data_IF_614722258828
#
_entry.id   IF_614722258828
#
_cell.length_a   1.000
_cell.length_b   1.000
_cell.length_c   1.000
_cell.angle_alpha   90.00
_cell.angle_beta   90.00
_cell.angle_gamma   90.00
#
_symmetry.space_group_name_H-M   'P 1'
#
loop_
_entity.id
_entity.type
_entity.pdbx_description
1 polymer ?
#
# COMPACT_ATOMS: atom_id res chain seq x y z
N UNK A 1 -19.00 4.90 4.69
CA UNK A 1 -18.46 5.67 3.84
C UNK A 1 -17.01 5.08 3.35
N UNK A 2 -17.10 4.67 2.72
CA UNK A 2 -15.13 4.22 2.21
C UNK A 2 -14.96 5.67 2.01
N UNK A 3 -14.05 6.40 2.31
CA UNK A 3 -13.03 7.49 1.97
C UNK A 3 -13.04 8.12 0.72
N UNK A 4 -12.90 7.00 0.11
CA UNK A 4 -12.85 7.21 -1.65
C UNK A 4 -14.82 7.40 -2.83
N UNK A 5 -15.16 7.16 -1.19
CA UNK A 5 -17.10 7.57 -1.34
C UNK A 5 -17.49 9.46 -1.37
N UNK A 6 -16.13 9.74 -0.68
CA UNK A 6 -16.65 11.18 0.03
C UNK A 6 -16.56 12.25 -1.23
N UNK A 7 -17.47 12.95 -1.21
CA UNK A 7 -17.74 14.22 -2.69
C UNK A 7 -16.30 14.86 -2.50
N UNK A 8 -16.36 15.69 -3.75
CA UNK A 8 -15.31 16.54 -4.41
C UNK A 8 -15.85 17.88 -3.25
N UNK A 9 -13.96 18.15 -3.06
CA UNK A 9 -14.50 19.15 -1.64
C UNK A 9 -14.31 18.86 -0.34
N UNK A 10 -14.80 17.85 0.02
CA UNK A 10 -14.90 17.17 1.42
C UNK A 10 -13.52 16.39 1.87
N UNK A 11 -12.86 17.10 2.61
CA UNK A 11 -11.72 16.34 3.42
C UNK A 11 -11.97 15.97 4.77
N UNK A 12 -10.87 14.79 5.27
CA UNK A 12 -10.52 14.65 6.66
C UNK A 12 -9.16 15.42 7.31
N UNK A 13 -9.46 16.61 8.22
CA UNK A 13 -8.44 16.79 8.66
C UNK A 13 -7.39 15.44 9.61
N UNK A 14 -6.25 15.98 9.17
CA UNK A 14 -5.57 14.85 10.16
C UNK A 14 -4.21 15.88 10.88
N UNK A 15 -4.32 15.73 11.98
CA UNK A 15 -2.91 16.12 13.08
C UNK A 15 -2.15 14.90 12.90
N UNK A 16 -0.82 15.45 13.06
CA UNK A 16 0.15 14.94 13.21
C UNK A 16 0.95 15.17 13.97
N UNK A 17 2.02 14.22 14.80
CA UNK A 17 3.18 14.38 16.09
C UNK A 17 4.20 15.22 15.43
N UNK A 18 5.00 15.20 15.83
CA UNK A 18 6.39 16.00 15.83
C UNK A 18 6.97 15.33 15.22
N UNK A 19 7.31 14.09 14.45
CA UNK A 19 7.54 13.34 13.94
C UNK A 19 6.92 12.97 12.35
N UNK A 20 6.30 13.55 12.66
CA UNK A 20 5.03 13.79 11.29
C UNK A 20 4.22 12.23 11.71
N UNK A 21 3.86 11.61 12.14
CA UNK A 21 3.37 10.70 12.31
C UNK A 21 1.55 10.31 12.53
N UNK A 22 0.65 10.44 11.71
CA UNK A 22 -0.71 10.85 12.22
C UNK A 22 -1.25 10.45 13.60
N UNK A 23 -1.92 10.99 14.14
CA UNK A 23 -2.78 10.71 15.35
C UNK A 23 -4.13 11.03 15.85
N UNK A 24 -4.62 10.42 16.59
CA UNK A 24 -6.28 10.45 16.73
C UNK A 24 -7.13 9.60 15.27
N UNK A 25 -8.07 9.58 15.31
CA UNK A 25 -9.17 8.83 14.60
C UNK A 25 -9.04 9.01 13.19
N UNK A 26 -8.64 9.83 12.71
CA UNK A 26 -8.10 10.66 11.58
C UNK A 26 -7.31 9.90 11.08
N UNK A 27 -6.08 10.34 12.14
CA UNK A 27 -4.97 9.35 11.60
C UNK A 27 -5.35 7.88 11.26
N UNK A 28 -5.58 7.33 11.98
CA UNK A 28 -6.05 5.87 12.32
C UNK A 28 -6.65 5.35 10.62
N UNK A 29 -7.81 6.64 10.10
CA UNK A 29 -8.63 6.81 8.77
C UNK A 29 -7.37 6.81 7.81
N UNK A 30 -6.62 7.53 7.69
CA UNK A 30 -5.55 7.93 6.79
C UNK A 30 -4.97 6.44 6.64
N UNK A 31 -4.88 5.98 7.90
CA UNK A 31 -3.84 4.57 7.02
C UNK A 31 -4.52 3.89 7.07
N UNK A 32 -5.73 3.39 7.05
CA UNK A 32 -6.45 2.60 6.41
C UNK A 32 -6.82 2.56 5.28
N UNK A 33 -6.99 3.82 4.68
CA UNK A 33 -7.23 4.68 3.33
C UNK A 33 -5.79 4.35 2.30
N UNK A 34 -4.65 4.53 3.13
CA UNK A 34 -3.14 4.37 2.68
C UNK A 34 -2.94 2.55 2.44
N UNK A 35 -3.46 1.48 3.32
CA UNK A 35 -3.80 0.41 3.31
C UNK A 35 -4.93 -0.45 1.87
N UNK A 36 -5.77 0.75 1.73
CA UNK A 36 -6.88 0.32 1.16
C UNK A 36 -6.21 0.38 -0.53
N UNK A 37 -5.61 1.91 -0.62
CA UNK A 37 -5.30 1.53 -2.16
C UNK A 37 -3.90 0.94 -2.39
N UNK A 38 -2.74 0.78 -1.50
CA UNK A 38 -1.45 -0.09 -2.09
C UNK A 38 -2.38 -1.97 -2.10
N UNK A 39 -3.52 -2.38 -1.94
CA UNK A 39 -4.08 -3.56 -2.16
C UNK A 39 -4.75 -3.10 -3.32
N UNK A 40 -4.91 -2.41 -4.17
CA UNK A 40 -5.48 -1.81 -5.74
C UNK A 40 -4.08 -2.33 -6.44
N UNK A 41 -4.55 -3.11 -7.49
CA UNK A 41 -3.38 -3.57 -8.54
C UNK A 41 -2.97 -2.31 -9.49
N UNK A 42 -4.27 -1.38 -9.88
CA UNK A 42 -4.16 -0.05 -10.28
C UNK A 42 -3.36 0.65 -9.72
N UNK A 43 -2.95 0.70 -8.70
CA UNK A 43 -2.48 1.88 -7.87
C UNK A 43 -1.03 1.37 -6.72
N UNK A 44 -1.00 0.11 -6.81
CA UNK A 44 -0.11 -0.47 -6.55
C UNK A 44 0.86 -2.24 -7.02
N UNK A 45 0.98 -2.00 -8.79
CA UNK A 45 1.30 -3.83 -9.19
C UNK A 45 2.19 -4.44 -8.22
N UNK A 46 1.66 -5.74 -7.86
CA UNK A 46 2.38 -6.76 -7.24
C UNK A 46 3.58 -7.39 -7.94
N UNK A 47 3.95 -7.18 -9.16
CA UNK A 47 4.61 -8.15 -9.91
C UNK A 47 5.79 -7.53 -9.62
N UNK A 48 5.76 -5.81 -9.22
CA UNK A 48 7.28 -5.40 -9.27
C UNK A 48 7.56 -6.37 -7.96
N UNK A 49 9.27 -6.69 -7.54
CA UNK A 49 9.83 -7.31 -6.71
C UNK A 49 10.45 -6.39 -5.35
N UNK A 50 10.93 -5.45 -4.88
CA UNK A 50 10.73 -4.36 -4.14
C UNK A 50 10.06 -3.20 -4.83
N UNK A 51 9.55 -2.52 -2.93
CA UNK A 51 9.05 -1.26 -3.26
C UNK A 51 9.95 -0.18 -4.27
N UNK A 52 11.07 0.13 -4.31
CA UNK A 52 12.08 1.07 -4.52
C UNK A 52 11.95 0.42 -5.76
N UNK A 53 11.42 -0.49 -6.40
CA UNK A 53 11.28 -0.64 -8.09
C UNK A 53 10.16 -0.01 -8.81
N UNK A 54 9.17 0.22 -7.67
CA UNK A 54 8.06 0.48 -8.30
C UNK A 54 7.98 1.84 -9.19
N UNK A 55 6.97 2.23 -9.74
CA UNK A 55 7.50 3.51 -10.77
C UNK A 55 7.10 4.36 -9.92
N UNK A 56 7.64 6.04 -10.14
CA UNK A 56 7.54 6.63 -8.96
C UNK A 56 6.70 7.31 -9.40
N UNK A 57 5.34 7.17 -10.46
CA UNK A 57 4.36 7.92 -11.03
C UNK A 57 3.25 7.16 -9.97
N UNK A 58 3.49 5.60 -9.95
CA UNK A 58 3.10 5.10 -8.87
C UNK A 58 2.37 5.39 -7.79
N UNK A 59 3.46 6.17 -7.00
CA UNK A 59 3.52 6.32 -5.56
C UNK A 59 3.36 7.94 -5.64
N UNK A 60 3.51 8.70 -6.85
CA UNK A 60 3.04 9.89 -7.02
C UNK A 60 1.52 10.00 -6.55
N UNK A 61 0.91 9.02 -8.09
CA UNK A 61 -0.38 9.21 -8.35
C UNK A 61 -1.16 8.80 -6.66
N UNK A 62 -0.53 7.97 -6.12
CA UNK A 62 -1.14 7.59 -4.79
C UNK A 62 -1.36 8.62 -3.39
N UNK A 63 -0.21 9.73 -3.63
CA UNK A 63 -0.32 10.74 -2.72
C UNK A 63 -1.08 11.45 -3.16
N UNK A 64 -1.29 11.60 -4.77
CA UNK A 64 -2.27 12.79 -4.91
C UNK A 64 -3.70 13.06 -4.43
N UNK A 65 -3.94 11.53 -4.24
CA UNK A 65 -5.13 10.86 -3.99
C UNK A 65 -5.54 10.81 -2.94
N UNK A 66 -4.60 10.62 -2.02
CA UNK A 66 -4.86 10.86 -0.57
C UNK A 66 -4.67 12.37 -0.03
N UNK A 67 -3.82 12.92 -0.71
CA UNK A 67 -4.21 14.80 -0.68
C UNK A 67 -5.85 15.31 -0.66
N UNK A 68 -6.02 14.84 -1.88
CA UNK A 68 -7.54 14.58 -2.17
C UNK A 68 -8.83 14.88 -1.16
N UNK A 69 -8.18 13.90 -0.40
CA UNK A 69 -9.45 13.73 0.63
C UNK A 69 -8.80 13.58 2.03
N UNK A 70 -7.44 13.87 2.31
CA UNK A 70 -6.48 14.49 3.53
C UNK A 70 -5.58 15.80 3.38
N UNK A 71 -6.60 16.33 4.91
CA UNK A 71 -5.68 17.72 4.65
C UNK A 71 -5.13 17.60 5.91
N UNK A 72 -4.15 18.40 6.26
CA UNK A 72 -3.37 18.32 7.66
C UNK A 72 -3.26 19.77 7.69
N UNK A 73 -3.73 19.87 9.61
CA UNK A 73 -3.34 20.79 10.41
C UNK A 73 -2.32 21.76 10.07
N UNK A 74 -0.98 20.91 10.16
CA UNK A 74 0.23 21.95 9.90
C UNK A 74 0.33 21.91 8.16
N UNK A 75 0.82 22.91 7.86
CA UNK A 75 1.27 22.49 6.61
C UNK A 75 2.33 21.37 6.12
N UNK A 76 2.42 20.49 5.17
CA UNK A 76 2.50 19.24 5.43
C UNK A 76 4.17 19.17 5.01
N UNK A 77 5.09 19.17 6.44
CA UNK A 77 6.48 19.03 6.07
C UNK A 77 7.02 17.83 5.19
N UNK A 78 8.22 17.99 4.18
CA UNK A 78 8.35 17.01 3.75
C UNK A 78 8.91 15.90 4.78
N UNK A 79 8.73 15.69 5.86
CA UNK A 79 8.82 14.94 6.77
C UNK A 79 7.42 14.23 6.90
N UNK A 80 6.27 14.51 6.82
CA UNK A 80 4.78 13.92 6.98
C UNK A 80 4.93 13.47 5.56
N UNK A 81 5.14 14.15 4.16
CA UNK A 81 5.35 13.01 2.99
C UNK A 81 5.95 11.89 3.41
N UNK A 82 7.45 12.24 3.77
CA UNK A 82 8.59 10.47 3.64
C UNK A 82 7.60 9.60 4.56
N UNK A 83 7.41 10.12 5.89
CA UNK A 83 6.41 9.06 6.83
C UNK A 83 5.20 8.01 5.71
N UNK A 84 4.34 8.76 5.19
CA UNK A 84 3.13 8.55 3.98
C UNK A 84 3.96 7.63 3.40
N UNK A 85 4.82 8.05 2.45
CA UNK A 85 5.53 7.15 2.19
C UNK A 85 6.35 5.77 2.16
N UNK A 86 6.46 5.96 3.63
CA UNK A 86 7.02 4.69 4.76
C UNK A 86 5.85 3.72 4.86
N UNK A 87 4.15 4.61 5.51
CA UNK A 87 3.62 3.91 5.84
C UNK A 87 2.92 2.49 4.29
N UNK A 88 2.98 3.49 3.22
CA UNK A 88 2.30 3.06 2.06
C UNK A 88 3.38 1.72 1.84
N UNK A 89 4.83 1.69 1.73
CA UNK A 89 5.37 0.86 1.97
C UNK A 89 5.78 -0.51 2.61
N UNK A 90 5.42 -0.23 4.01
CA UNK A 90 5.19 -1.17 4.86
C UNK A 90 3.93 -1.65 4.47
N UNK A 91 2.82 -1.27 4.20
CA UNK A 91 1.42 -1.41 4.03
C UNK A 91 1.75 -2.40 2.63
N UNK A 92 2.04 -2.41 1.46
CA UNK A 92 2.35 -2.69 0.13
C UNK A 92 3.46 -4.15 0.61
N UNK A 93 4.26 -4.39 1.35
CA UNK A 93 5.17 -4.97 1.88
C UNK A 93 4.33 -6.36 2.41
N UNK A 94 3.37 -5.85 3.59
CA UNK A 94 2.61 -6.72 4.43
C UNK A 94 2.26 -7.66 3.84
N UNK A 95 0.92 -6.49 2.79
CA UNK A 95 -0.04 -7.59 1.61
C UNK A 95 0.61 -8.59 1.14
N UNK A 96 1.63 -7.74 0.26
CA UNK A 96 2.61 -8.89 -0.63
C UNK A 96 2.82 -10.30 0.14
N UNK A 97 3.37 -10.33 1.76
CA UNK A 97 3.38 -11.37 2.48
C UNK A 97 2.09 -12.23 2.93
N UNK A 98 0.49 -11.71 3.14
CA UNK A 98 -0.01 -11.88 2.93
C UNK A 98 -0.92 -13.17 2.50
N UNK A 99 -0.63 -12.41 0.98
CA UNK A 99 -0.79 -12.88 -0.11
C UNK A 99 0.20 -14.33 0.03
N UNK A 100 0.99 -14.23 0.63
CA UNK A 100 2.11 -15.19 0.24
C UNK A 100 1.49 -16.81 1.24
N UNK A 101 1.31 -15.70 2.47
CA UNK A 101 0.67 -17.24 3.48
C UNK A 101 -0.39 -17.47 3.04
N UNK A 102 -1.43 -16.77 2.67
CA UNK A 102 -2.61 -17.02 1.71
C UNK A 102 -2.71 -18.35 0.80
N UNK A 103 -1.20 -18.19 -0.18
CA UNK A 103 -1.18 -18.74 -1.78
C UNK A 103 -0.62 -20.18 -0.93
N UNK A 104 0.51 -20.04 -0.26
CA UNK A 104 1.24 -21.46 0.55
C UNK A 104 0.63 -22.44 1.36
N UNK A 105 0.49 -23.40 0.44
CA UNK A 105 -0.21 -24.57 1.09
C UNK A 105 0.99 -25.73 0.99
N UNK A 106 1.40 -26.24 2.40
CA UNK A 106 2.23 -27.83 2.46
C UNK A 106 1.75 -28.61 2.08
N UNK A 107 0.67 -29.13 1.75
CA UNK A 107 -0.15 -30.23 1.18
C UNK A 107 0.01 -30.24 -0.37
N UNK A 108 0.15 -28.84 -0.82
CA UNK A 108 -0.01 -28.89 -2.28
C UNK A 108 1.68 -28.92 -2.97
N UNK A 109 1.62 -29.41 -4.36
CA UNK A 109 2.75 -29.28 -5.11
C UNK A 109 3.14 -27.72 -5.55
N UNK A 110 4.29 -27.29 -5.72
CA UNK A 110 4.83 -26.14 -6.34
C UNK A 110 3.99 -26.09 -7.32
N UNK A 111 3.84 -26.77 -8.67
CA UNK A 111 3.03 -26.58 -9.50
C UNK A 111 1.37 -26.20 -9.46
N UNK A 112 0.73 -26.91 -8.53
CA UNK A 112 -0.66 -26.61 -7.68
C UNK A 112 -0.35 -25.12 -7.75
N UNK A 113 0.13 -24.62 -6.58
CA UNK A 113 0.22 -23.54 -5.95
C UNK A 113 0.18 -22.44 -6.86
N UNK A 114 0.94 -22.37 -8.28
CA UNK A 114 1.24 -21.71 -9.25
C UNK A 114 0.11 -21.20 -10.28
N UNK A 115 -0.67 -22.52 -10.58
CA UNK A 115 -1.87 -22.38 -11.65
C UNK A 115 -2.76 -21.50 -10.70
N UNK A 116 -3.12 -22.00 -9.04
CA UNK A 116 -3.81 -20.80 -8.24
C UNK A 116 -4.10 -19.22 -8.10
N UNK A 117 -2.25 -18.84 -8.66
CA UNK A 117 -1.63 -17.74 -8.35
C UNK A 117 -0.76 -17.19 -9.61
N UNK A 118 -1.33 -16.54 -10.45
CA UNK A 118 -1.05 -16.26 -12.14
C UNK A 118 -0.10 -15.46 -12.16
N UNK A 119 0.60 -14.91 -10.76
CA UNK A 119 1.69 -13.82 -10.94
C UNK A 119 2.98 -14.18 -9.78
N UNK A 120 2.92 -15.90 -10.02
CA UNK A 120 3.64 -16.50 -9.02
C UNK A 120 5.16 -17.26 -9.28
N UNK A 121 6.00 -17.24 -9.17
CA UNK A 121 7.56 -18.17 -9.43
C UNK A 121 7.89 -18.37 -7.79
N UNK A 122 8.59 -19.89 -8.33
CA UNK A 122 9.10 -20.03 -6.49
C UNK A 122 10.45 -20.14 -7.65
N UNK A 123 11.95 -19.02 -6.58
CA UNK A 123 12.85 -19.06 -6.94
C UNK A 123 13.83 -19.65 -5.54
N UNK A 124 14.74 -20.96 -5.94
CA UNK A 124 15.48 -21.15 -4.35
C UNK A 124 14.77 -21.69 -3.36
N UNK A 125 13.50 -21.76 -3.07
CA UNK A 125 13.01 -22.27 -1.92
C UNK A 125 12.18 -21.12 -1.12
N UNK A 126 11.81 -20.42 -1.96
CA UNK A 126 11.05 -18.62 -1.98
C UNK A 126 10.43 -18.30 -2.92
N UNK A 127 8.86 -18.21 -2.48
CA UNK A 127 7.75 -18.22 -3.48
C UNK A 127 7.98 -16.18 -3.87
N UNK A 128 8.40 -16.26 -4.85
CA UNK A 128 8.55 -15.06 -5.59
C UNK A 128 7.62 -14.44 -6.34
N UNK A 129 7.49 -13.06 -7.12
CA UNK A 129 6.17 -12.29 -7.59
C UNK A 129 7.22 -12.70 -9.07
N UNK A 130 5.85 -13.15 -9.83
CA UNK A 130 6.61 -13.28 -11.71
C UNK A 130 6.88 -12.01 -11.84
N UNK A 131 7.98 -12.07 -12.84
CA UNK A 131 8.57 -10.48 -13.46
C UNK A 131 8.02 -10.99 -15.11
N UNK A 132 7.50 -10.37 -15.75
CA UNK A 132 6.82 -9.69 -16.86
C UNK A 132 8.17 -9.61 -17.48
#
# INVERSE_FOLDING_TARGET
LDVWDMLDGDFILVEVDPLGNPIGWEGKTLLNAIGSLVRRHQCAPINYLSWKDLLEDYIVNMLELIQSKFQFVLELTEQAKKVQKEHMSMKWRQFKYDLKSKGYDESQTEEKMFAHIRYWCFKKGRVCFIKF
#
